data_IF_731070265323
#
_entry.id   IF_731070265323
#
_cell.length_a   1.000
_cell.length_b   1.000
_cell.length_c   1.000
_cell.angle_alpha   90.00
_cell.angle_beta   90.00
_cell.angle_gamma   90.00
#
_symmetry.space_group_name_H-M   'P 1'
#
loop_
_entity.id
_entity.type
_entity.pdbx_description
1 polymer ?
#
# COMPACT_ATOMS: atom_id res chain seq x y z
N UNK A 1 -7.87 12.54 21.04
CA UNK A 1 -6.88 12.70 20.00
C UNK A 1 -5.15 13.05 20.32
N UNK A 2 -4.22 12.58 19.32
CA UNK A 2 -2.84 13.04 19.81
C UNK A 2 -2.57 14.46 20.31
N UNK A 3 -1.88 15.01 21.07
CA UNK A 3 -1.48 16.64 21.38
C UNK A 3 -0.64 16.87 20.26
N UNK A 4 -0.42 17.99 20.09
CA UNK A 4 0.94 18.83 19.06
C UNK A 4 2.00 18.10 19.46
N UNK A 5 2.87 17.96 18.31
CA UNK A 5 4.43 17.38 18.46
C UNK A 5 5.33 18.23 17.07
N UNK A 6 6.33 17.68 17.36
CA UNK A 6 7.33 18.07 16.18
C UNK A 6 6.77 17.39 14.39
N UNK A 7 6.11 16.59 14.70
CA UNK A 7 4.69 15.97 13.42
C UNK A 7 3.66 16.23 13.36
N UNK A 8 2.80 16.80 13.77
CA UNK A 8 1.19 16.46 14.15
C UNK A 8 0.98 18.21 14.78
N UNK A 9 -0.12 19.01 13.85
CA UNK A 9 -0.16 20.35 14.06
C UNK A 9 -1.93 20.15 14.01
N UNK A 10 -2.88 20.38 15.12
CA UNK A 10 -4.11 20.78 15.21
C UNK A 10 -4.36 22.39 15.40
N UNK A 11 -5.63 22.59 14.64
CA UNK A 11 -6.17 23.40 14.02
C UNK A 11 -7.82 23.21 13.94
N UNK A 12 -8.47 24.05 15.03
CA UNK A 12 -9.22 24.05 15.58
C UNK A 12 -10.48 24.79 14.33
N UNK A 13 -10.48 25.46 13.66
CA UNK A 13 -10.70 25.71 12.42
C UNK A 13 -8.95 26.45 11.16
N UNK A 14 -9.69 26.36 9.98
CA UNK A 14 -8.97 26.80 8.51
C UNK A 14 -8.63 27.93 9.07
N UNK A 15 -7.33 28.53 9.36
CA UNK A 15 -7.28 30.01 9.78
C UNK A 15 -5.99 30.64 8.38
N UNK A 16 -5.36 32.28 8.54
CA UNK A 16 -4.87 32.67 8.06
C UNK A 16 -3.51 32.35 8.07
N UNK A 17 -3.06 31.44 9.12
CA UNK A 17 -1.41 31.02 9.31
C UNK A 17 -1.78 29.48 8.10
N UNK A 18 -2.66 29.02 7.91
CA UNK A 18 -2.26 27.43 7.82
C UNK A 18 -1.17 26.97 6.67
N UNK A 19 -1.30 28.13 5.63
CA UNK A 19 -0.01 27.92 4.52
C UNK A 19 1.24 27.98 5.31
N UNK A 20 1.71 29.06 6.29
CA UNK A 20 3.10 28.39 6.82
C UNK A 20 3.26 27.55 7.74
N UNK A 21 2.39 26.70 8.36
CA UNK A 21 2.40 25.23 8.98
C UNK A 21 2.34 23.91 7.71
N UNK A 22 1.59 24.67 6.61
CA UNK A 22 2.35 23.17 5.51
C UNK A 22 3.57 23.56 5.23
N UNK A 23 4.13 24.94 4.92
CA UNK A 23 5.06 25.37 4.24
C UNK A 23 6.42 24.59 5.34
N UNK A 24 6.38 25.29 6.82
CA UNK A 24 6.90 24.46 7.92
C UNK A 24 7.35 22.86 7.56
N UNK A 25 6.36 22.19 7.15
CA UNK A 25 6.36 20.58 7.50
C UNK A 25 6.90 20.61 5.49
N UNK A 26 6.83 21.05 4.96
CA UNK A 26 7.43 20.62 3.57
C UNK A 26 8.84 20.76 3.61
N UNK A 27 9.22 21.73 4.56
CA UNK A 27 10.57 22.10 4.49
C UNK A 27 11.19 21.36 5.88
N UNK A 28 10.75 20.87 6.48
CA UNK A 28 11.29 19.63 7.84
C UNK A 28 11.14 18.51 7.07
N UNK A 29 12.54 17.93 7.51
CA UNK A 29 12.65 16.74 7.18
C UNK A 29 12.20 15.47 6.94
N UNK A 30 10.79 15.33 7.99
CA UNK A 30 9.79 14.19 8.30
C UNK A 30 8.56 14.83 7.64
N UNK A 31 8.56 15.74 7.20
CA UNK A 31 7.26 15.99 7.00
C UNK A 31 6.34 15.97 8.40
N UNK A 32 4.76 15.90 8.10
CA UNK A 32 3.97 16.15 9.30
C UNK A 32 2.58 16.17 8.80
N UNK A 33 1.73 16.25 9.89
CA UNK A 33 0.00 15.88 9.39
C UNK A 33 -0.28 17.37 10.31
N UNK A 34 -1.46 17.43 9.83
CA UNK A 34 -2.10 19.04 10.54
C UNK A 34 -3.71 18.52 10.36
N UNK A 35 -4.40 18.52 11.61
CA UNK A 35 -5.63 18.09 11.68
C UNK A 35 -6.44 18.89 11.77
N UNK A 36 -7.61 19.63 10.85
CA UNK A 36 -8.67 20.51 10.90
C UNK A 36 -9.85 20.02 11.70
N UNK A 37 -10.43 20.74 12.38
CA UNK A 37 -11.89 20.14 13.60
C UNK A 37 -11.23 19.98 14.51
N UNK A 38 -9.77 20.12 15.11
CA UNK A 38 -8.97 19.46 16.38
C UNK A 38 -8.79 20.53 16.82
N UNK A 39 -8.74 20.60 18.54
CA UNK A 39 -7.85 21.56 19.39
C UNK A 39 -6.83 21.52 19.49
N UNK A 40 -5.65 22.29 19.96
CA UNK A 40 -4.19 22.05 20.40
C UNK A 40 -4.51 21.16 21.37
N UNK A 41 -4.90 20.95 22.09
CA UNK A 41 -4.98 19.77 23.72
C UNK A 41 -5.27 18.37 22.90
N UNK A 42 -5.61 18.35 21.62
CA UNK A 42 -6.61 16.77 21.08
C UNK A 42 -8.32 16.91 21.19
N UNK A 43 -8.84 17.85 21.73
CA UNK A 43 -10.39 17.46 21.53
C UNK A 43 -10.88 18.13 20.34
N UNK A 44 -11.35 16.75 20.07
CA UNK A 44 -12.01 16.84 18.50
C UNK A 44 -13.76 17.94 18.74
N UNK A 45 -13.22 19.18 17.85
CA UNK A 45 -14.61 19.64 17.51
C UNK A 45 -15.41 19.22 16.52
N UNK A 46 -14.89 18.94 15.14
CA UNK A 46 -15.40 18.46 13.90
C UNK A 46 -15.20 20.09 12.79
N UNK A 47 -16.30 19.96 12.04
CA UNK A 47 -16.38 21.09 11.12
C UNK A 47 -17.38 21.21 10.66
N UNK A 48 -18.36 22.77 10.08
CA UNK A 48 -19.84 22.29 9.94
C UNK A 48 -19.85 22.39 8.43
N UNK A 49 -18.56 22.72 7.74
CA UNK A 49 -18.77 21.99 6.43
C UNK A 49 -17.74 21.57 5.45
N UNK A 50 -17.78 20.32 5.68
CA UNK A 50 -16.07 19.56 5.61
C UNK A 50 -15.41 19.59 4.20
N UNK A 51 -16.54 19.73 2.74
CA UNK A 51 -16.26 19.61 1.74
C UNK A 51 -15.69 20.63 1.38
N UNK A 52 -16.69 22.02 1.55
CA UNK A 52 -16.21 23.00 1.87
C UNK A 52 -14.77 23.63 2.21
N UNK A 53 -14.00 23.33 2.97
CA UNK A 53 -12.97 23.09 3.48
C UNK A 53 -11.71 22.48 3.33
N UNK A 54 -12.44 21.52 2.77
CA UNK A 54 -11.72 20.31 1.89
C UNK A 54 -11.17 20.71 0.77
N UNK A 55 -12.02 21.57 -0.02
CA UNK A 55 -11.69 22.49 -1.45
C UNK A 55 -10.62 23.51 -1.25
N UNK A 56 -11.10 24.36 -0.51
CA UNK A 56 -9.87 25.71 0.17
C UNK A 56 -8.53 25.42 0.83
N UNK A 57 -8.68 24.16 0.90
CA UNK A 57 -7.25 23.17 1.57
C UNK A 57 -6.62 23.23 0.43
N UNK A 58 -7.00 22.40 -0.49
CA UNK A 58 -6.41 22.13 -1.93
C UNK A 58 -6.38 23.11 -2.35
N UNK A 59 -7.08 24.26 -2.67
CA UNK A 59 -6.47 25.52 -3.64
C UNK A 59 -5.47 26.38 -2.79
N UNK A 60 -5.62 26.43 -1.60
CA UNK A 60 -4.49 27.31 -0.87
C UNK A 60 -3.03 26.93 -0.85
N UNK A 61 -3.10 25.29 -0.73
CA UNK A 61 -1.71 24.72 -0.71
C UNK A 61 -0.69 24.51 -2.07
N UNK A 62 -2.24 24.21 -3.14
CA UNK A 62 -1.92 24.50 -4.76
C UNK A 62 -1.36 25.74 -5.27
N UNK A 63 -2.18 27.28 -4.74
CA UNK A 63 -1.94 28.22 -5.07
C UNK A 63 -1.07 29.16 -4.57
N UNK A 64 -0.79 29.36 -3.24
CA UNK A 64 -0.17 29.77 -2.32
C UNK A 64 1.30 29.66 -2.12
N UNK A 65 1.42 28.06 -2.05
CA UNK A 65 2.94 27.61 -1.80
C UNK A 65 3.43 27.70 -3.29
N UNK A 66 4.91 27.77 -3.17
CA UNK A 66 5.77 27.80 -4.56
C UNK A 66 7.40 26.76 -3.70
N UNK A 67 8.20 26.05 -4.02
CA UNK A 67 7.69 25.48 -5.49
C UNK A 67 6.70 25.15 -5.44
N UNK A 68 6.23 24.05 -6.45
CA UNK A 68 4.95 23.01 -6.41
C UNK A 68 4.71 21.99 -5.64
N UNK A 69 3.80 21.65 -5.09
CA UNK A 69 3.07 21.34 -4.19
C UNK A 69 2.97 20.15 -4.43
N UNK A 70 2.69 19.71 -5.67
CA UNK A 70 1.67 18.61 -6.16
C UNK A 70 2.49 17.02 -6.31
N UNK A 71 1.91 16.29 -5.50
CA UNK A 71 2.36 15.27 -5.26
C UNK A 71 2.84 15.23 -4.14
N UNK A 72 3.03 16.32 -3.26
CA UNK A 72 3.62 15.99 -2.13
C UNK A 72 2.75 16.62 -0.42
N UNK A 73 1.37 16.22 -0.98
CA UNK A 73 0.55 16.82 0.36
C UNK A 73 -1.11 15.65 -0.15
N UNK A 74 -1.86 15.42 0.84
CA UNK A 74 -3.13 14.58 0.70
C UNK A 74 -3.82 15.26 1.42
N UNK A 75 -5.45 15.75 1.31
CA UNK A 75 -6.68 15.91 2.13
C UNK A 75 -7.18 15.12 2.50
N UNK A 76 -7.62 14.57 3.30
CA UNK A 76 -8.59 13.08 3.80
C UNK A 76 -9.82 13.58 4.81
N UNK A 77 -10.79 13.42 4.77
CA UNK A 77 -11.80 13.42 5.55
C UNK A 77 -11.96 12.43 6.47
N UNK A 78 -11.55 12.53 7.88
CA UNK A 78 -11.65 11.59 8.71
C UNK A 78 -12.84 11.60 9.72
N UNK A 79 -13.88 10.41 10.04
CA UNK A 79 -14.33 10.63 11.45
C UNK A 79 -14.10 10.15 12.24
N UNK A 80 -14.36 10.97 13.42
CA UNK A 80 -13.49 10.63 14.75
C UNK A 80 -14.39 11.48 15.70
N UNK A 81 -14.71 10.60 16.74
CA UNK A 81 -15.77 10.56 17.98
C UNK A 81 -17.06 11.24 17.38
N UNK A 82 -17.61 10.45 16.23
CA UNK A 82 -19.05 10.99 15.66
C UNK A 82 -19.25 12.54 14.97
N UNK A 83 -17.20 13.18 14.78
CA UNK A 83 -17.24 13.99 14.12
C UNK A 83 -16.44 14.37 13.03
N UNK A 84 -16.61 15.01 11.99
CA UNK A 84 -15.80 15.28 10.69
C UNK A 84 -14.84 16.53 11.18
N UNK A 85 -13.27 15.64 10.54
CA UNK A 85 -12.56 16.38 10.51
C UNK A 85 -11.41 16.06 9.17
N UNK A 86 -10.69 16.94 9.21
CA UNK A 86 -10.12 17.27 8.08
C UNK A 86 -8.47 16.62 8.62
N UNK A 87 -7.53 15.54 7.76
CA UNK A 87 -6.30 15.04 8.02
C UNK A 87 -5.49 15.92 6.43
N UNK A 88 -4.39 16.82 6.87
CA UNK A 88 -3.87 16.72 5.76
C UNK A 88 -2.28 16.13 6.09
N UNK A 89 -2.03 15.46 5.42
CA UNK A 89 -1.27 14.73 5.45
C UNK A 89 0.30 15.41 4.55
N UNK A 90 1.30 15.82 5.16
CA UNK A 90 2.67 17.00 4.09
C UNK A 90 3.60 15.92 4.48
N UNK A 91 4.29 15.71 3.21
CA UNK A 91 5.45 14.84 2.84
C UNK A 91 6.83 16.09 3.02
N UNK A 92 7.49 15.70 3.31
CA UNK A 92 8.79 16.35 2.78
C UNK A 92 9.21 16.43 1.41
N UNK A 93 9.39 18.04 1.29
CA UNK A 93 9.80 18.34 -0.09
C UNK A 93 11.25 18.23 -0.54
N UNK A 94 11.45 17.86 -2.04
CA UNK A 94 12.69 17.62 -2.57
C UNK A 94 13.22 19.20 -3.17
N UNK A 95 12.29 20.17 -3.21
CA UNK A 95 12.70 21.19 -3.85
C UNK A 95 12.96 22.52 -2.78
N UNK A 96 13.57 22.35 -1.57
CA UNK A 96 13.51 23.52 -0.21
C UNK A 96 14.53 24.24 -1.16
N UNK A 97 14.10 25.41 -0.47
CA UNK A 97 13.09 26.11 0.59
C UNK A 97 11.39 26.28 -0.29
N UNK A 98 10.17 26.12 0.49
CA UNK A 98 9.40 26.11 0.05
C UNK A 98 9.10 27.45 0.57
N UNK A 99 7.77 28.73 0.16
CA UNK A 99 7.38 29.63 0.49
C UNK A 99 6.66 30.09 0.22
N UNK A 100 5.60 30.88 1.22
CA UNK A 100 4.74 31.80 0.26
C UNK A 100 5.06 32.45 -1.07
N UNK A 101 4.11 32.23 -2.01
CA UNK A 101 4.10 32.69 -3.35
C UNK A 101 4.48 34.17 -3.07
N UNK A 102 3.05 34.64 -1.98
CA UNK A 102 2.96 36.51 -2.63
C UNK A 102 4.75 37.12 -1.76
N UNK A 103 5.21 36.00 -0.49
CA UNK A 103 6.35 36.67 -0.36
C UNK A 103 7.54 36.53 -0.55
N UNK A 104 7.92 35.39 -1.75
CA UNK A 104 8.42 35.23 -2.69
C UNK A 104 9.87 34.57 -0.99
N UNK A 105 10.89 33.76 -1.79
CA UNK A 105 12.16 33.56 -0.47
C UNK A 105 12.71 34.10 -0.25
N UNK A 106 11.80 34.62 0.55
CA UNK A 106 12.61 35.48 2.11
C UNK A 106 12.27 34.93 3.73
N UNK A 107 12.72 35.23 4.49
CA UNK A 107 12.48 35.00 6.02
C UNK A 107 10.79 35.23 6.16
N UNK A 108 10.56 36.14 5.33
CA UNK A 108 9.19 36.85 5.82
C UNK A 108 8.15 35.71 4.72
N UNK A 109 8.69 34.70 4.08
CA UNK A 109 7.73 33.69 3.26
C UNK A 109 8.10 32.33 3.36
N UNK A 110 9.34 31.86 4.48
CA UNK A 110 9.80 30.43 4.43
C UNK A 110 9.63 30.13 5.90
N UNK A 111 9.15 29.03 6.42
CA UNK A 111 9.23 28.67 7.62
C UNK A 111 9.70 26.93 7.74
N UNK A 112 9.84 26.97 9.12
CA UNK A 112 10.34 25.04 9.55
C UNK A 112 10.17 24.67 10.38
N UNK A 113 9.53 23.84 10.68
CA UNK A 113 9.46 23.36 12.49
C UNK A 113 10.49 22.92 13.24
N UNK A 114 10.70 23.58 14.24
CA UNK A 114 11.60 23.82 15.61
C UNK A 114 11.04 22.93 16.84
N UNK A 115 10.75 22.02 17.25
CA UNK A 115 10.18 21.62 17.93
C UNK A 115 8.68 21.36 17.78
N UNK A 116 8.00 21.30 18.24
CA UNK A 116 6.37 21.72 17.81
C UNK A 116 5.60 22.90 17.46
N UNK A 117 6.61 23.65 17.20
CA UNK A 117 6.27 25.31 16.26
C UNK A 117 6.86 25.45 15.41
N UNK A 118 6.35 26.23 14.74
CA UNK A 118 6.37 26.49 13.38
C UNK A 118 7.49 28.40 13.50
N UNK A 119 8.70 28.20 13.00
CA UNK A 119 9.82 29.49 13.03
C UNK A 119 9.94 29.90 11.43
N UNK A 120 10.05 31.12 11.81
CA UNK A 120 10.61 31.81 10.18
C UNK A 120 12.04 31.40 10.12
N UNK A 121 12.69 30.75 8.54
CA UNK A 121 13.91 31.12 8.53
C UNK A 121 14.86 31.65 8.38
N UNK A 122 15.91 32.05 8.68
CA UNK A 122 16.87 33.68 8.78
C UNK A 122 17.30 32.79 7.06
N UNK A 123 18.05 33.90 6.49
CA UNK A 123 18.37 33.88 5.64
C UNK A 123 19.32 32.94 5.04
N UNK A 124 20.69 32.55 5.79
CA UNK A 124 21.58 31.63 5.90
C UNK A 124 20.85 30.11 5.77
N UNK A 125 19.54 29.88 6.77
CA UNK A 125 18.89 29.27 6.13
C UNK A 125 18.23 28.52 5.39
N UNK A 126 17.51 29.60 4.27
CA UNK A 126 17.31 29.54 2.99
C UNK A 126 18.46 29.25 1.73
N UNK A 127 19.33 29.90 2.07
CA UNK A 127 20.48 29.59 1.47
C UNK A 127 21.00 28.01 1.15
N UNK A 128 21.47 27.72 2.67
CA UNK A 128 21.90 26.44 2.85
C UNK A 128 21.24 24.97 2.27
N UNK A 129 19.41 25.63 2.67
CA UNK A 129 18.96 24.59 1.75
C UNK A 129 19.28 24.78 0.78
N UNK A 130 18.50 26.26 0.06
CA UNK A 130 18.59 25.57 -1.67
C UNK A 130 19.78 25.21 -1.93
N UNK A 131 21.47 25.51 -1.39
CA UNK A 131 22.40 24.84 -1.67
C UNK A 131 22.36 23.45 -1.59
N UNK A 132 21.58 22.98 -1.33
CA UNK A 132 21.28 21.58 -0.88
C UNK A 132 20.42 21.11 -1.78
N UNK A 133 19.48 21.75 -2.45
CA UNK A 133 18.35 21.59 -3.24
C UNK A 133 18.81 20.02 -4.42
N UNK A 134 18.04 19.09 -4.62
CA UNK A 134 18.41 18.21 -5.98
C UNK A 134 18.46 19.21 -7.04
N UNK A 135 19.78 19.57 -7.67
CA UNK A 135 19.77 19.91 -8.96
C UNK A 135 19.48 19.77 -9.99
N UNK A 136 18.60 18.25 -9.72
CA UNK A 136 18.42 16.79 -11.29
C UNK A 136 16.87 16.69 -11.13
N UNK A 137 15.79 17.36 -10.76
CA UNK A 137 14.49 16.53 -10.72
C UNK A 137 14.36 16.25 -12.30
N UNK A 138 13.73 15.36 -12.12
CA UNK A 138 13.22 15.04 -14.04
C UNK A 138 12.28 15.84 -14.62
N UNK A 139 11.60 17.09 -13.40
CA UNK A 139 11.10 18.18 -14.32
C UNK A 139 12.07 18.80 -14.82
N UNK A 140 13.22 19.39 -14.73
CA UNK A 140 14.16 20.21 -15.22
C UNK A 140 15.35 19.52 -16.13
N UNK A 141 15.30 18.67 -16.50
CA UNK A 141 15.58 17.31 -17.47
C UNK A 141 14.30 17.90 -19.28
N UNK A 142 15.64 17.71 -20.30
CA UNK A 142 14.65 17.84 -21.52
C UNK A 142 14.16 16.32 -21.49
N UNK A 143 13.35 16.13 -21.71
CA UNK A 143 12.50 15.27 -22.82
C UNK A 143 13.38 14.86 -23.87
N UNK A 144 14.29 13.43 -24.34
CA UNK A 144 14.86 13.12 -25.58
C UNK A 144 14.15 13.19 -26.49
N UNK A 145 12.83 13.49 -26.64
CA UNK A 145 12.13 13.72 -27.74
C UNK A 145 10.78 14.91 -27.27
N UNK A 146 10.78 15.91 -28.03
CA UNK A 146 9.70 16.64 -28.33
C UNK A 146 8.15 16.47 -28.97
N UNK A 147 8.47 16.06 -29.66
CA UNK A 147 7.02 14.94 -29.97
C UNK A 147 6.78 14.15 -29.39
N UNK A 148 6.04 14.46 -28.26
CA UNK A 148 4.94 13.49 -27.49
C UNK A 148 3.43 13.68 -27.59
N UNK A 149 2.90 12.40 -27.62
CA UNK A 149 1.62 12.16 -27.60
C UNK A 149 1.06 11.55 -26.14
N UNK A 150 0.04 11.63 -26.13
CA UNK A 150 -0.63 11.42 -24.46
C UNK A 150 -2.59 10.19 -24.22
N UNK A 151 -2.30 9.66 -25.55
CA UNK A 151 -3.53 9.43 -25.40
C UNK A 151 -4.39 8.68 -24.69
N UNK A 152 -3.11 7.62 -24.14
CA UNK A 152 -3.25 6.79 -22.95
C UNK A 152 -3.25 7.16 -21.51
N UNK A 153 -2.33 8.38 -21.07
CA UNK A 153 -2.43 9.23 -20.36
C UNK A 153 -4.18 9.88 -20.16
N UNK A 154 -5.03 10.63 -21.31
CA UNK A 154 -6.46 11.24 -21.33
C UNK A 154 -6.86 9.69 -20.86
N UNK A 155 -7.23 8.92 -21.41
CA UNK A 155 -7.89 7.65 -21.40
C UNK A 155 -8.08 7.27 -19.77
N UNK A 156 -7.07 7.01 -19.40
CA UNK A 156 -6.42 6.73 -17.65
C UNK A 156 -7.14 8.05 -16.73
N UNK A 157 -7.29 8.99 -16.85
CA UNK A 157 -8.01 10.54 -16.56
C UNK A 157 -9.39 10.13 -16.60
N UNK A 158 -9.82 9.95 -17.83
CA UNK A 158 -11.25 9.82 -18.36
C UNK A 158 -11.59 8.68 -17.42
N UNK A 159 -10.92 7.36 -17.32
CA UNK A 159 -11.66 6.36 -16.66
C UNK A 159 -11.78 6.39 -15.41
N UNK A 160 -11.41 7.26 -14.82
CA UNK A 160 -11.20 7.80 -13.10
C UNK A 160 -12.35 9.44 -13.27
N UNK A 161 -12.77 9.94 -14.18
CA UNK A 161 -13.96 10.94 -14.13
C UNK A 161 -13.21 11.80 -14.03
N UNK A 162 -11.81 11.90 -14.18
CA UNK A 162 -11.30 13.21 -14.59
C UNK A 162 -10.97 13.63 -16.21
N UNK A 163 -10.84 15.14 -16.52
CA UNK A 163 -10.66 15.32 -17.81
C UNK A 163 -9.70 16.54 -17.57
N UNK A 164 -8.32 15.81 -18.56
CA UNK A 164 -7.60 16.76 -18.62
C UNK A 164 -7.62 17.66 -19.60
N UNK A 165 -7.45 19.08 -19.53
CA UNK A 165 -7.79 20.71 -20.38
C UNK A 165 -6.78 20.61 -21.27
N UNK A 166 -6.92 22.09 -21.82
CA UNK A 166 -6.00 22.14 -22.79
C UNK A 166 -4.63 22.29 -22.21
N UNK A 167 -4.66 22.59 -20.74
CA UNK A 167 -3.15 23.21 -20.11
C UNK A 167 -2.85 21.79 -19.35
N UNK A 168 -2.72 21.11 -19.66
CA UNK A 168 -2.79 19.33 -18.48
C UNK A 168 -1.27 19.79 -18.34
N UNK A 169 -0.47 20.03 -19.35
CA UNK A 169 0.98 19.83 -19.45
C UNK A 169 1.51 20.88 -18.58
N UNK A 170 1.53 21.99 -18.28
CA UNK A 170 1.47 22.77 -17.07
C UNK A 170 1.03 22.87 -15.85
N UNK A 171 -0.32 21.91 -15.69
CA UNK A 171 -0.46 21.59 -14.34
C UNK A 171 0.05 20.35 -14.32
N UNK A 172 0.10 19.43 -14.53
CA UNK A 172 0.31 18.45 -13.92
C UNK A 172 2.38 18.51 -14.10
N UNK A 173 2.89 19.59 -14.36
CA UNK A 173 4.54 19.78 -14.17
C UNK A 173 4.84 19.01 -15.18
N UNK A 174 4.62 18.92 -16.96
CA UNK A 174 5.29 18.02 -17.42
C UNK A 174 6.14 19.02 -18.89
N UNK A 175 5.80 20.04 -18.14
CA UNK A 175 7.34 20.88 -19.24
C UNK A 175 8.30 21.87 -18.00
N UNK A 176 9.73 21.49 -18.60
CA UNK A 176 10.38 22.70 -18.41
C UNK A 176 10.43 24.30 -18.36
N UNK A 177 11.32 25.04 -17.73
CA UNK A 177 10.91 26.42 -17.32
C UNK A 177 11.19 27.02 -18.68
N UNK A 178 11.42 26.30 -20.18
CA UNK A 178 11.96 26.96 -20.94
C UNK A 178 10.79 26.63 -21.94
N UNK A 179 9.43 25.69 -21.21
CA UNK A 179 8.17 25.14 -21.93
C UNK A 179 8.39 24.03 -22.94
N UNK A 180 9.41 23.48 -23.07
CA UNK A 180 10.07 21.86 -23.50
C UNK A 180 9.21 20.89 -22.70
N UNK A 181 8.89 19.44 -23.19
CA UNK A 181 8.79 18.53 -22.50
C UNK A 181 9.42 18.23 -22.08
N UNK A 182 9.66 17.56 -20.42
CA UNK A 182 10.40 17.20 -19.87
C UNK A 182 10.54 15.88 -19.52
N UNK A 183 11.53 15.01 -18.56
CA UNK A 183 11.73 13.68 -18.47
C UNK A 183 10.30 13.11 -18.18
N UNK A 184 9.58 13.81 -17.29
CA UNK A 184 8.31 13.35 -16.71
C UNK A 184 7.35 12.66 -17.72
N UNK A 185 7.12 14.04 -18.52
CA UNK A 185 6.49 14.08 -19.67
C UNK A 185 7.10 12.59 -20.88
N UNK A 186 8.04 12.53 -21.17
CA UNK A 186 8.62 11.38 -21.81
C UNK A 186 8.24 10.31 -20.94
N UNK A 187 8.15 10.30 -19.69
CA UNK A 187 7.42 8.76 -18.81
C UNK A 187 6.01 8.53 -19.27
N UNK A 188 5.52 9.26 -19.38
CA UNK A 188 3.84 9.71 -19.14
C UNK A 188 3.27 9.78 -21.07
N UNK A 189 4.30 9.68 -21.77
CA UNK A 189 4.29 9.90 -23.09
C UNK A 189 3.73 8.13 -23.76
N UNK A 190 2.84 8.29 -24.61
CA UNK A 190 1.95 6.98 -25.81
C UNK A 190 3.15 6.40 -26.08
N UNK A 191 4.59 6.44 -26.27
CA UNK A 191 5.79 6.39 -26.32
C UNK A 191 6.76 6.61 -26.10
N UNK A 192 7.25 5.98 -25.02
CA UNK A 192 9.13 5.86 -24.44
C UNK A 192 10.25 4.59 -24.97
N UNK A 193 11.61 5.13 -24.50
CA UNK A 193 11.98 4.10 -24.72
C UNK A 193 12.37 3.22 -23.00
N UNK A 194 11.61 3.44 -22.19
CA UNK A 194 11.66 3.13 -20.59
C UNK A 194 10.64 1.70 -20.93
N UNK A 195 11.50 0.90 -19.98
CA UNK A 195 11.26 -0.39 -20.23
C UNK A 195 11.36 -1.11 -18.42
N UNK A 196 9.95 -1.78 -17.60
CA UNK A 196 10.26 -2.02 -16.29
C UNK A 196 10.60 -3.57 -16.74
N UNK A 197 11.48 -4.39 -16.05
CA UNK A 197 11.92 -5.69 -16.54
C UNK A 197 11.34 -6.90 -15.44
N UNK A 198 10.97 -7.54 -16.31
CA UNK A 198 10.47 -8.59 -15.31
C UNK A 198 11.21 -10.52 -15.87
N UNK A 199 12.24 -10.67 -14.80
CA UNK A 199 12.71 -11.97 -15.02
C UNK A 199 12.30 -12.93 -14.38
N UNK A 200 12.21 -14.07 -15.22
CA UNK A 200 11.93 -15.45 -13.74
C UNK A 200 12.85 -16.09 -14.30
N UNK A 201 13.89 -16.72 -12.51
CA UNK A 201 14.95 -17.77 -13.08
C UNK A 201 14.19 -18.96 -12.48
N UNK A 202 14.65 -20.50 -12.98
CA UNK A 202 14.32 -21.65 -12.11
C UNK A 202 14.64 -21.86 -10.99
N UNK A 203 15.91 -21.22 -10.21
CA UNK A 203 15.87 -21.98 -8.69
C UNK A 203 16.03 -20.29 -7.93
N UNK A 204 16.98 -20.41 -7.31
CA UNK A 204 16.68 -19.44 -5.83
C UNK A 204 18.42 -18.51 -6.16
N UNK A 205 19.00 -18.46 -7.89
CA UNK A 205 20.06 -17.74 -7.74
C UNK A 205 19.90 -17.23 -9.50
N UNK A 206 20.45 -16.74 -9.82
CA UNK A 206 20.32 -15.89 -11.32
C UNK A 206 21.04 -16.69 -12.46
N UNK A 207 21.09 -18.30 -12.30
CA UNK A 207 22.12 -18.65 -13.59
C UNK A 207 21.27 -19.23 -14.23
N UNK A 208 20.20 -19.74 -13.92
CA UNK A 208 19.09 -20.38 -15.05
C UNK A 208 17.61 -19.60 -15.29
N UNK A 209 17.71 -18.94 -16.61
CA UNK A 209 16.68 -18.50 -16.23
C UNK A 209 15.56 -18.91 -17.58
N UNK A 210 14.14 -18.90 -17.05
CA UNK A 210 13.31 -19.28 -17.33
C UNK A 210 12.73 -17.95 -18.17
N UNK A 211 12.17 -17.00 -18.36
CA UNK A 211 11.43 -15.85 -18.74
C UNK A 211 12.17 -14.88 -18.53
N UNK A 212 12.40 -13.72 -19.38
CA UNK A 212 12.44 -12.35 -19.73
C UNK A 212 11.56 -11.53 -20.64
N UNK A 213 11.18 -10.89 -19.92
CA UNK A 213 10.01 -9.75 -20.17
C UNK A 213 10.19 -8.33 -20.06
N UNK A 214 9.67 -7.75 -21.12
CA UNK A 214 9.94 -6.06 -20.96
C UNK A 214 8.39 -5.40 -21.25
N UNK A 215 7.96 -4.45 -19.75
CA UNK A 215 7.27 -3.85 -19.74
C UNK A 215 6.76 -2.32 -20.39
N UNK A 216 7.26 -1.52 -21.32
CA UNK A 216 7.70 -0.55 -21.25
C UNK A 216 7.26 0.04 -23.18
N UNK A 217 8.26 0.70 -23.62
CA UNK A 217 7.93 1.53 -24.64
C UNK A 217 6.56 2.39 -24.88
N UNK A 218 5.95 2.59 -24.13
CA UNK A 218 4.78 3.46 -23.61
C UNK A 218 4.61 3.71 -22.55
N UNK A 219 3.35 4.74 -22.05
CA UNK A 219 2.93 5.10 -20.69
C UNK A 219 3.22 4.55 -19.80
N UNK A 220 4.14 5.06 -18.81
CA UNK A 220 4.57 4.51 -17.38
C UNK A 220 3.28 3.69 -16.55
N UNK A 221 2.05 4.34 -16.72
CA UNK A 221 1.31 4.19 -16.03
C UNK A 221 0.45 2.51 -16.78
N UNK A 222 0.17 2.26 -18.05
CA UNK A 222 0.14 1.72 -18.69
C UNK A 222 1.03 0.00 -18.97
N UNK A 223 2.45 0.36 -18.60
CA UNK A 223 3.29 -0.26 -18.45
C UNK A 223 3.46 -0.97 -16.74
N UNK A 224 3.18 -0.33 -15.76
CA UNK A 224 3.11 -0.63 -14.62
C UNK A 224 1.88 -1.56 -14.58
N UNK A 225 0.22 -1.42 -15.14
CA UNK A 225 -0.20 -2.03 -14.62
C UNK A 225 -0.34 -3.64 -15.29
N UNK A 226 0.00 -3.38 -16.43
CA UNK A 226 0.47 -4.63 -16.98
C UNK A 226 1.38 -6.01 -16.20
N UNK A 227 2.59 -4.73 -16.04
CA UNK A 227 3.17 -5.42 -15.11
C UNK A 227 2.74 -5.92 -13.49
N UNK A 228 1.81 -5.38 -13.17
CA UNK A 228 1.18 -6.07 -12.01
C UNK A 228 -0.24 -6.84 -12.22
N UNK A 229 -0.56 -6.86 -13.45
CA UNK A 229 -1.87 -8.18 -14.09
C UNK A 229 -0.58 -8.93 -14.26
N UNK A 230 0.34 -9.21 -14.48
CA UNK A 230 1.55 -10.47 -14.59
C UNK A 230 1.87 -11.24 -13.59
N UNK A 231 2.32 -9.94 -12.28
CA UNK A 231 2.56 -10.53 -10.68
C UNK A 231 1.18 -11.16 -10.27
N UNK A 232 0.01 -10.71 -10.55
CA UNK A 232 -0.82 -11.26 -10.10
C UNK A 232 -1.69 -12.53 -10.31
N UNK A 233 -1.03 -13.46 -11.74
CA UNK A 233 -1.19 -14.30 -12.60
C UNK A 233 -0.27 -15.10 -11.63
N UNK A 234 1.31 -14.53 -11.47
CA UNK A 234 2.48 -15.27 -10.73
C UNK A 234 2.39 -15.41 -8.92
N UNK A 235 1.43 -14.95 -8.37
CA UNK A 235 0.99 -14.85 -7.25
C UNK A 235 -0.29 -16.04 -6.86
N UNK A 236 0.17 -17.08 -6.75
CA UNK A 236 -0.42 -18.35 -6.64
C UNK A 236 -1.51 -18.35 -5.15
N UNK A 237 -2.49 -18.31 -5.00
CA UNK A 237 -3.33 -18.60 -3.82
C UNK A 237 -3.39 -20.08 -3.58
N UNK A 238 -2.75 -20.65 -2.44
CA UNK A 238 -3.17 -21.55 -2.02
C UNK A 238 -4.39 -21.65 -1.29
N UNK A 239 -5.57 -22.69 -1.62
CA UNK A 239 -6.93 -22.84 -0.86
C UNK A 239 -6.47 -24.45 -0.48
N UNK A 240 -7.60 -24.58 0.42
CA UNK A 240 -8.14 -25.50 0.63
C UNK A 240 -9.49 -25.85 0.95
N UNK A 241 -10.46 -26.26 0.85
CA UNK A 241 -11.85 -26.23 0.96
C UNK A 241 -12.20 -27.26 2.57
N UNK A 242 -12.68 -26.70 3.14
CA UNK A 242 -13.13 -26.94 4.70
C UNK A 242 -14.90 -27.25 4.72
N UNK A 243 -15.02 -27.99 5.52
CA UNK A 243 -16.63 -28.23 5.74
C UNK A 243 -17.23 -26.93 6.04
N UNK A 244 -16.84 -26.13 7.02
CA UNK A 244 -17.24 -24.80 6.89
C UNK A 244 -16.93 -23.47 6.31
N UNK A 245 -16.37 -23.77 4.99
CA UNK A 245 -15.60 -22.89 4.14
C UNK A 245 -14.42 -23.23 3.66
N UNK A 246 -13.90 -22.19 2.67
CA UNK A 246 -12.64 -22.07 2.09
C UNK A 246 -11.64 -21.12 2.76
N UNK A 247 -10.42 -21.71 3.12
CA UNK A 247 -9.49 -21.16 3.70
C UNK A 247 -8.12 -20.98 2.85
N UNK A 248 -7.96 -19.83 2.65
CA UNK A 248 -6.69 -19.42 1.06
C UNK A 248 -5.70 -18.70 2.16
N UNK A 249 -5.02 -18.54 1.37
CA UNK A 249 -3.36 -18.12 1.76
C UNK A 249 -2.66 -18.00 0.12
N UNK A 250 -2.37 -16.14 0.13
CA UNK A 250 -1.77 -15.95 -1.05
C UNK A 250 -0.20 -15.76 -1.10
N UNK A 251 0.31 -16.64 -2.01
CA UNK A 251 2.09 -17.11 -1.70
C UNK A 251 2.44 -15.09 -1.49
N UNK A 252 2.19 -14.42 -1.83
CA UNK A 252 3.08 -13.07 -0.89
C UNK A 252 1.91 -12.49 -1.03
N UNK A 253 1.66 -11.39 0.15
CA UNK A 253 1.33 -10.70 0.44
C UNK A 253 0.57 -9.82 -0.59
N UNK A 254 -0.52 -9.80 -1.25
CA UNK A 254 -0.72 -8.92 -2.83
C UNK A 254 -0.80 -7.14 -2.44
N UNK A 255 -1.11 -6.71 -1.32
CA UNK A 255 -1.14 -4.70 -0.94
C UNK A 255 0.51 -4.68 -0.72
N UNK A 256 1.40 -5.82 -0.33
CA UNK A 256 2.42 -5.57 -0.35
C UNK A 256 3.12 -5.15 -1.56
N UNK A 257 3.16 -6.57 -2.21
CA UNK A 257 3.94 -6.69 -3.16
C UNK A 257 3.21 -5.70 -4.70
N UNK A 258 2.17 -5.31 -4.47
CA UNK A 258 1.43 -3.88 -5.27
C UNK A 258 2.00 -2.48 -4.88
N UNK A 259 1.85 -2.39 -3.63
CA UNK A 259 3.25 -1.57 -2.97
C UNK A 259 4.58 -1.30 -3.36
N UNK A 260 5.33 -2.48 -3.31
CA UNK A 260 6.43 -2.26 -3.36
C UNK A 260 7.12 -2.22 -4.90
N UNK A 261 5.91 -2.68 -5.65
CA UNK A 261 6.28 -2.08 -7.46
C UNK A 261 6.10 -0.76 -7.40
N UNK A 262 4.98 -0.73 -7.06
CA UNK A 262 4.48 0.81 -7.53
C UNK A 262 5.52 2.04 -6.59
N UNK A 263 6.14 2.02 -5.66
CA UNK A 263 7.02 2.43 -4.66
C UNK A 263 8.38 2.25 -5.74
N UNK A 264 8.80 1.17 -6.22
CA UNK A 264 9.95 0.77 -6.87
C UNK A 264 9.93 1.99 -8.03
N UNK A 265 8.53 2.34 -9.07
CA UNK A 265 8.43 2.79 -9.84
C UNK A 265 8.45 4.10 -10.06
N UNK A 266 7.89 4.68 -8.88
CA UNK A 266 7.30 6.05 -8.71
C UNK A 266 8.75 6.39 -8.36
N UNK A 267 9.61 6.07 -7.49
CA UNK A 267 10.73 6.47 -6.64
C UNK A 267 12.32 6.03 -7.61
N UNK A 268 11.82 5.47 -8.48
CA UNK A 268 12.58 5.16 -9.20
C UNK A 268 14.00 6.48 -9.51
N UNK A 269 15.30 6.10 -9.77
CA UNK A 269 16.35 7.17 -10.24
C UNK A 269 15.73 7.07 -12.23
N UNK A 270 15.30 7.91 -12.51
CA UNK A 270 15.27 7.47 -14.23
C UNK A 270 16.49 8.47 -14.45
N UNK A 271 17.34 9.25 -14.07
CA UNK A 271 18.01 10.47 -14.71
C UNK A 271 19.65 9.76 -14.80
N UNK A 272 19.74 8.53 -14.75
CA UNK A 272 20.74 7.39 -15.51
C UNK A 272 20.39 6.66 -16.45
N UNK A 273 19.33 6.26 -16.84
CA UNK A 273 18.18 5.77 -17.82
C UNK A 273 17.83 4.43 -16.99
N UNK A 274 17.79 4.35 -15.93
CA UNK A 274 18.02 2.72 -15.44
C UNK A 274 16.59 2.68 -15.01
N UNK A 275 15.41 1.70 -15.14
CA UNK A 275 14.64 0.92 -14.52
C UNK A 275 14.36 0.12 -13.49
N UNK A 276 13.68 -0.01 -13.13
CA UNK A 276 13.07 -1.10 -12.08
C UNK A 276 12.90 -2.51 -12.64
N UNK A 277 13.41 -3.21 -11.95
CA UNK A 277 13.71 -4.73 -12.12
C UNK A 277 12.72 -5.17 -11.17
N UNK A 278 12.06 -6.21 -11.39
CA UNK A 278 11.06 -7.29 -11.03
C UNK A 278 11.96 -8.99 -11.37
N UNK A 279 12.27 -9.37 -10.08
CA UNK A 279 12.70 -10.76 -10.28
C UNK A 279 12.20 -12.08 -9.56
N UNK A 280 11.47 -12.74 -10.22
CA UNK A 280 11.07 -13.87 -9.51
C UNK A 280 12.09 -15.37 -9.04
N UNK A 281 12.14 -15.61 -8.20
CA UNK A 281 13.09 -16.88 -7.91
C UNK A 281 11.77 -18.10 -7.87
N UNK A 282 12.38 -19.27 -6.97
CA UNK A 282 11.81 -20.33 -6.69
C UNK A 282 10.75 -19.97 -6.01
N UNK A 283 11.95 -19.40 -4.48
CA UNK A 283 11.35 -19.22 -3.19
C UNK A 283 10.93 -17.48 -3.04
N UNK A 284 11.33 -16.75 -4.01
CA UNK A 284 11.03 -15.17 -3.64
C UNK A 284 10.84 -14.56 -4.56
N UNK A 285 10.23 -13.06 -4.58
CA UNK A 285 10.48 -11.69 -5.06
C UNK A 285 11.21 -11.15 -4.81
N UNK A 286 12.13 -10.66 -5.65
CA UNK A 286 12.98 -9.00 -5.76
C UNK A 286 12.61 -8.22 -6.48
N UNK A 287 12.15 -6.91 -6.17
CA UNK A 287 11.99 -5.61 -6.42
C UNK A 287 13.02 -4.71 -6.04
N UNK A 288 13.95 -4.34 -7.92
CA UNK A 288 14.59 -3.73 -7.47
C UNK A 288 14.64 -2.10 -8.03
N UNK A 289 14.80 -0.92 -7.26
CA UNK A 289 14.88 0.74 -7.86
C UNK A 289 16.16 1.25 -8.23
N UNK A 290 16.47 1.70 -8.78
CA UNK A 290 17.40 2.81 -8.80
C UNK A 290 17.11 3.91 -7.91
N UNK A 291 18.77 4.35 -7.63
CA UNK A 291 18.42 5.33 -6.28
C UNK A 291 18.67 4.73 -4.90
N UNK A 292 19.88 4.96 -3.86
CA UNK A 292 19.63 4.76 -2.70
C UNK A 292 18.52 5.61 -1.87
N UNK A 293 18.25 5.73 -0.74
CA UNK A 293 17.45 6.67 0.20
C UNK A 293 18.08 7.98 0.11
N UNK A 294 17.01 9.46 -0.42
CA UNK A 294 17.09 10.63 -0.37
C UNK A 294 18.44 11.12 0.73
N UNK A 295 19.12 11.80 0.26
CA UNK A 295 20.15 12.17 1.53
C UNK A 295 19.25 12.73 3.07
N UNK A 296 18.44 13.29 2.91
CA UNK A 296 17.73 13.98 4.00
C UNK A 296 16.61 12.92 4.70
N UNK A 297 16.76 11.43 4.40
CA UNK A 297 15.97 10.12 4.61
C UNK A 297 16.50 9.12 5.29
N UNK A 298 16.80 9.25 6.74
CA UNK A 298 17.81 7.97 7.38
C UNK A 298 16.47 6.56 7.07
N UNK A 299 17.26 5.55 6.96
CA UNK A 299 16.61 4.23 7.23
C UNK A 299 15.43 3.84 7.93
N UNK A 300 15.74 4.21 9.33
CA UNK A 300 14.85 4.35 10.35
C UNK A 300 13.73 5.23 10.13
N UNK A 301 13.89 6.58 9.59
CA UNK A 301 12.63 7.43 9.50
C UNK A 301 12.16 6.78 8.32
N UNK A 302 12.88 6.21 7.45
CA UNK A 302 11.98 5.52 6.09
C UNK A 302 11.02 4.51 6.78
N UNK A 303 11.71 3.35 7.62
CA UNK A 303 10.83 2.22 8.11
C UNK A 303 9.49 2.60 8.82
N UNK A 304 9.69 3.83 9.85
CA UNK A 304 8.54 4.45 10.42
C UNK A 304 7.60 5.06 9.50
N UNK A 305 7.81 5.05 8.08
CA UNK A 305 7.09 5.89 6.75
C UNK A 305 7.10 7.27 6.85
N UNK A 306 8.17 7.52 7.32
CA UNK A 306 8.70 9.15 6.96
C UNK A 306 8.82 9.13 4.93
N UNK A 307 8.49 10.04 4.17
CA UNK A 307 7.90 10.12 2.82
C UNK A 307 9.23 11.34 2.39
N UNK A 308 9.86 10.99 1.80
CA UNK A 308 10.66 12.12 1.00
C UNK A 308 10.34 11.52 -0.98
N UNK A 309 9.46 12.18 -1.17
CA UNK A 309 9.15 11.75 -2.93
C UNK A 309 10.45 11.85 -4.05
N UNK A 310 10.67 11.34 -4.62
CA UNK A 310 11.86 11.88 -5.58
C UNK A 310 11.40 12.20 -6.88
N UNK A 311 10.03 11.59 -7.41
CA UNK A 311 9.31 12.08 -8.72
C UNK A 311 8.16 12.43 -8.12
N UNK A 312 7.58 13.36 -7.76
CA UNK A 312 6.49 13.63 -6.82
C UNK A 312 5.40 14.16 -8.48
N UNK A 313 5.88 14.15 -9.54
CA UNK A 313 4.72 14.22 -10.33
C UNK A 313 4.88 13.38 -10.85
N UNK A 314 4.91 12.14 -11.13
CA UNK A 314 4.67 11.06 -11.38
C UNK A 314 3.67 10.58 -10.40
N UNK A 315 4.11 11.13 -8.92
CA UNK A 315 3.38 10.54 -8.06
C UNK A 315 1.95 10.91 -7.41
N UNK A 316 2.18 12.14 -8.11
CA UNK A 316 0.60 13.00 -8.59
C UNK A 316 -0.16 12.08 -9.77
N UNK A 317 0.11 12.13 -10.73
CA UNK A 317 -0.11 11.19 -11.58
C UNK A 317 -0.92 10.14 -11.11
N UNK A 318 -0.13 9.05 -10.65
CA UNK A 318 -0.06 7.77 -10.46
C UNK A 318 -1.31 7.53 -9.56
N UNK A 319 -1.42 8.58 -8.31
CA UNK A 319 -2.82 8.87 -7.49
C UNK A 319 -4.29 9.48 -8.37
N UNK A 320 -3.79 10.07 -9.32
CA UNK A 320 -5.18 10.58 -9.84
C UNK A 320 -5.70 9.75 -10.70
N UNK A 321 -4.85 8.13 -10.98
CA UNK A 321 -5.55 7.52 -11.04
C UNK A 321 -5.29 6.38 -10.48
N UNK A 322 -5.59 6.39 -9.24
CA UNK A 322 -5.87 5.86 -8.17
C UNK A 322 -4.80 4.34 -7.84
N UNK A 323 -3.74 4.42 -8.51
CA UNK A 323 -2.63 3.63 -8.60
C UNK A 323 -2.37 3.51 -6.96
N UNK A 324 -2.27 4.58 -6.32
CA UNK A 324 -1.57 5.11 -5.24
C UNK A 324 -2.89 5.74 -4.68
N UNK A 325 -2.91 5.11 -3.01
CA UNK A 325 -4.35 5.40 -2.32
C UNK A 325 -4.00 7.11 -1.50
N UNK A 326 -2.32 6.41 -0.34
CA UNK A 326 -2.47 7.40 0.16
C UNK A 326 -1.08 7.82 0.50
N UNK A 327 -0.34 8.86 0.85
CA UNK A 327 1.10 9.30 1.10
C UNK A 327 1.25 8.74 2.43
N UNK A 328 2.10 8.42 2.81
CA UNK A 328 2.86 7.80 3.56
C UNK A 328 2.43 6.70 3.97
N UNK A 329 1.64 5.86 3.51
CA UNK A 329 1.18 4.18 4.28
C UNK A 329 1.70 3.35 3.86
N UNK A 330 2.76 3.37 2.26
CA UNK A 330 3.43 2.40 1.60
C UNK A 330 3.93 1.71 2.44
N UNK A 331 5.15 1.74 2.95
CA UNK A 331 6.44 1.58 3.92
C UNK A 331 5.49 0.59 4.95
N UNK A 332 4.73 1.43 5.54
CA UNK A 332 4.07 0.56 6.81
C UNK A 332 2.94 -0.79 5.95
N UNK A 333 2.33 -0.04 5.10
CA UNK A 333 1.20 -1.77 4.76
C UNK A 333 2.43 -3.16 4.26
N UNK A 334 3.85 -2.56 3.99
CA UNK A 334 4.99 -3.71 3.46
C UNK A 334 4.89 -4.10 5.23
N UNK A 335 5.61 -3.13 6.06
CA UNK A 335 5.84 -3.72 7.35
C UNK A 335 4.63 -4.34 7.97
N UNK A 336 3.05 -4.32 8.00
CA UNK A 336 2.34 -5.31 8.44
C UNK A 336 2.55 -6.61 7.88
N UNK A 337 2.94 -7.15 6.37
CA UNK A 337 3.06 -8.13 6.72
C UNK A 337 4.33 -8.83 6.40
N UNK A 338 5.36 -8.11 6.60
CA UNK A 338 6.59 -8.17 6.28
C UNK A 338 7.91 -7.45 7.05
N UNK A 339 8.72 -8.71 7.99
CA UNK A 339 9.84 -7.95 8.59
C UNK A 339 10.59 -6.83 7.46
N UNK A 340 10.86 -5.57 8.32
CA UNK A 340 12.04 -4.96 8.08
C UNK A 340 13.02 -5.34 7.40
N UNK A 341 13.44 -6.36 7.84
CA UNK A 341 14.63 -7.20 6.92
C UNK A 341 14.06 -7.68 5.35
N UNK A 342 13.17 -7.20 4.71
CA UNK A 342 12.50 -7.40 3.53
C UNK A 342 13.21 -6.38 2.67
N UNK A 343 13.76 -5.10 3.12
CA UNK A 343 14.18 -4.14 2.74
C UNK A 343 15.63 -4.26 2.63
N UNK A 344 16.07 -3.95 1.53
CA UNK A 344 18.16 -3.68 1.48
C UNK A 344 18.30 -2.54 0.99
N UNK A 345 18.71 -1.79 1.93
CA UNK A 345 19.07 -0.02 1.54
C UNK A 345 20.83 -0.26 0.72
N UNK A 346 21.11 0.19 -0.53
CA UNK A 346 22.89 0.10 -0.83
C UNK A 346 22.18 1.58 -1.06
N UNK A 347 23.93 1.73 -1.72
CA UNK A 347 24.50 3.01 -2.21
C UNK A 347 23.34 3.91 -3.47
N UNK A 348 23.28 2.74 -4.69
CA UNK A 348 22.29 2.91 -5.46
C UNK A 348 20.88 2.94 -6.00
N UNK A 349 20.82 2.19 -5.15
CA UNK A 349 19.74 0.86 -5.49
C UNK A 349 19.06 0.53 -4.17
N UNK A 350 17.31 0.51 -4.23
CA UNK A 350 16.68 -0.11 -2.85
C UNK A 350 15.96 -1.12 -3.72
N UNK A 351 16.53 -2.23 -2.61
CA UNK A 351 15.37 -3.63 -3.26
C UNK A 351 14.63 -4.08 -1.92
N UNK A 352 13.16 -4.39 -2.29
CA UNK A 352 12.78 -5.04 -1.54
C UNK A 352 12.72 -6.67 -1.96
N UNK A 353 12.84 -7.59 -1.03
CA UNK A 353 12.75 -9.16 -1.03
C UNK A 353 11.22 -9.44 -0.01
N UNK A 354 10.75 -10.38 -0.87
CA UNK A 354 9.54 -11.02 -0.47
C UNK A 354 9.71 -12.69 -0.66
N UNK A 355 9.64 -12.98 0.36
CA UNK A 355 9.71 -14.86 0.88
C UNK A 355 8.73 -15.28 0.46
N UNK A 356 8.17 -16.39 -0.27
CA UNK A 356 7.17 -16.99 -0.68
C UNK A 356 7.23 -17.70 0.88
N UNK A 357 5.57 -17.17 0.76
CA UNK A 357 4.67 -18.06 2.28
C UNK A 357 4.66 -19.65 1.73
N UNK A 358 5.38 -20.23 2.59
CA UNK A 358 4.98 -22.01 2.40
C UNK A 358 3.45 -22.27 2.26
N UNK A 359 2.90 -23.11 1.46
CA UNK A 359 1.70 -24.07 1.06
C UNK A 359 1.70 -24.10 2.48
N UNK A 360 0.70 -23.47 3.97
CA UNK A 360 0.09 -23.86 4.85
C UNK A 360 -0.99 -25.26 5.00
N UNK A 361 -1.24 -26.09 3.82
CA UNK A 361 -1.93 -27.38 3.30
C UNK A 361 -0.96 -28.38 2.65
N UNK A 362 0.46 -27.64 2.45
CA UNK A 362 0.95 -29.30 2.24
C UNK A 362 1.57 -30.19 3.46
N UNK A 363 1.60 -29.21 4.63
CA UNK A 363 1.66 -30.21 5.75
C UNK A 363 0.31 -31.08 6.06
N UNK A 364 -0.60 -31.16 5.53
CA UNK A 364 -1.70 -31.66 6.39
C UNK A 364 -1.52 -32.78 5.20
N UNK A 365 -1.19 -33.12 4.23
CA UNK A 365 -1.41 -34.36 2.97
C UNK A 365 -0.65 -35.82 3.73
N UNK A 366 0.40 -35.58 5.00
CA UNK A 366 0.78 -37.00 5.96
C UNK A 366 0.14 -36.67 7.06
N UNK A 367 0.27 -35.52 7.75
CA UNK A 367 -0.22 -35.63 9.28
C UNK A 367 -1.97 -35.32 9.22
N UNK A 368 -2.24 -34.56 8.30
CA UNK A 368 -3.82 -34.17 8.21
C UNK A 368 -4.71 -35.82 8.01
N UNK A 369 -4.09 -36.29 7.50
CA UNK A 369 -4.71 -37.76 7.26
C UNK A 369 -4.86 -38.14 8.75
N UNK A 370 -4.10 -38.22 9.27
CA UNK A 370 -3.67 -38.98 10.67
C UNK A 370 -4.44 -38.27 11.62
N UNK A 371 -4.03 -36.59 11.99
CA UNK A 371 -4.91 -35.94 12.99
C UNK A 371 -6.60 -36.02 12.40
N UNK A 372 -7.04 -36.16 11.01
CA UNK A 372 -8.51 -35.84 10.56
C UNK A 372 -8.88 -37.35 11.32
N UNK A 373 -8.29 -38.16 11.20
CA UNK A 373 -8.94 -39.68 11.45
C UNK A 373 -9.02 -39.63 12.97
N UNK A 374 -7.86 -39.40 13.36
CA UNK A 374 -7.83 -39.18 15.06
C UNK A 374 -8.67 -38.29 14.89
N UNK A 375 -9.07 -37.34 15.32
CA UNK A 375 -10.38 -36.29 15.99
C UNK A 375 -12.11 -37.06 15.55
N UNK A 376 -12.03 -37.56 14.24
CA UNK A 376 -12.83 -38.17 13.85
C UNK A 376 -13.43 -39.45 14.79
N UNK A 377 -11.90 -40.20 14.86
CA UNK A 377 -12.02 -41.56 16.11
C UNK A 377 -12.51 -40.88 17.38
N UNK A 378 -11.85 -39.81 17.90
CA UNK A 378 -12.58 -39.41 19.45
C UNK A 378 -13.97 -38.99 19.30
N UNK A 379 -14.61 -38.07 18.16
CA UNK A 379 -16.45 -38.32 17.96
C UNK A 379 -16.90 -39.51 18.21
N UNK A 380 -16.50 -40.18 17.23
CA UNK A 380 -17.27 -41.35 17.00
C UNK A 380 -17.06 -42.69 18.23
N UNK A 381 -15.50 -42.56 19.24
CA UNK A 381 -16.06 -42.99 20.54
C UNK A 381 -16.60 -42.34 21.62
N UNK A 382 -16.62 -40.96 21.59
CA UNK A 382 -17.60 -40.21 22.49
C UNK A 382 -18.70 -40.36 21.80
N UNK A 383 -19.84 -40.98 20.26
CA UNK A 383 -20.83 -41.60 20.41
C UNK A 383 -20.89 -42.86 20.18
N UNK A 384 -20.07 -43.59 20.58
CA UNK A 384 -20.00 -44.94 20.72
C UNK A 384 -20.28 -45.35 22.66
N UNK A 385 -20.01 -44.48 23.33
CA UNK A 385 -20.02 -44.33 24.68
C UNK A 385 -21.27 -43.75 24.79
N UNK A 386 -21.43 -42.91 24.25
CA UNK A 386 -22.88 -42.17 24.49
C UNK A 386 -24.06 -43.78 24.23
N UNK A 387 -23.88 -44.44 23.18
CA UNK A 387 -24.89 -45.72 22.15
C UNK A 387 -24.67 -46.65 24.03
N UNK A 388 -23.45 -46.66 24.18
CA UNK A 388 -23.15 -47.92 25.63
C UNK A 388 -24.14 -47.62 26.57
N UNK A 389 -23.81 -46.08 27.09
CA UNK A 389 -24.64 -45.76 28.51
C UNK A 389 -26.14 -45.78 28.49
N UNK A 390 -26.59 -45.70 27.20
CA UNK A 390 -28.51 -45.26 26.54
C UNK A 390 -28.21 -46.11 24.89
N UNK A 391 -28.85 -47.22 24.73
CA UNK A 391 -28.82 -47.82 23.75
C UNK A 391 -30.06 -47.02 22.85
N UNK A 392 -31.16 -46.27 23.69
CA UNK A 392 -32.16 -45.59 22.83
C UNK A 392 -32.05 -44.57 22.44
N UNK A 393 -30.61 -43.81 22.47
CA UNK A 393 -30.69 -41.97 22.54
C UNK A 393 -30.58 -41.89 21.19
N UNK A 394 -31.21 -40.81 21.13
CA UNK A 394 -31.61 -40.38 19.69
C UNK A 394 -30.43 -39.03 19.07
N UNK A 395 -30.23 -39.10 17.49
CA UNK A 395 -29.10 -38.25 17.37
C UNK A 395 -29.31 -36.90 17.61
N UNK A 396 -30.82 -36.33 18.10
CA UNK A 396 -30.58 -34.98 18.84
C UNK A 396 -30.43 -34.87 20.08
N UNK A 397 -30.46 -35.54 20.53
CA UNK A 397 -29.67 -35.89 22.51
C UNK A 397 -28.33 -36.48 21.93
N UNK A 398 -27.34 -36.82 20.88
CA UNK A 398 -26.36 -36.89 21.12
C UNK A 398 -25.28 -35.41 20.49
N UNK A 399 -26.18 -34.97 19.42
CA UNK A 399 -25.46 -33.68 19.11
C UNK A 399 -25.75 -32.16 20.08
N UNK A 400 -26.78 -32.57 21.15
CA UNK A 400 -26.80 -31.86 22.42
C UNK A 400 -25.69 -32.12 23.48
N UNK A 401 -25.54 -33.41 23.61
CA UNK A 401 -24.70 -33.83 25.13
C UNK A 401 -22.91 -33.60 24.08
N UNK A 402 -22.69 -33.86 22.91
CA UNK A 402 -21.40 -33.84 22.53
C UNK A 402 -21.26 -32.12 21.63
N UNK A 403 -22.13 -31.20 21.50
CA UNK A 403 -22.21 -29.84 21.76
C UNK A 403 -22.19 -29.80 19.87
N UNK A 404 -22.53 -30.88 19.73
CA UNK A 404 -22.54 -30.48 17.86
C UNK A 404 -23.50 -30.63 17.03
N UNK A 405 -23.60 -30.39 15.83
CA UNK A 405 -24.36 -30.04 14.94
C UNK A 405 -24.85 -31.78 14.48
N UNK A 406 -26.45 -31.47 14.09
CA UNK A 406 -27.11 -32.86 14.09
C UNK A 406 -26.83 -33.66 12.47
N UNK A 407 -26.34 -32.77 11.65
CA UNK A 407 -26.05 -33.08 10.52
C UNK A 407 -24.35 -34.04 10.71
N UNK A 408 -23.58 -33.20 11.76
CA UNK A 408 -22.41 -34.16 12.31
C UNK A 408 -22.21 -35.53 12.72
N UNK A 409 -23.34 -35.29 13.78
CA UNK A 409 -23.68 -36.67 14.43
C UNK A 409 -24.08 -37.77 13.29
N UNK A 410 -25.08 -37.51 12.41
CA UNK A 410 -25.58 -37.93 11.31
C UNK A 410 -24.43 -38.92 10.20
N UNK A 411 -23.88 -38.10 10.17
CA UNK A 411 -22.14 -38.07 9.16
C UNK A 411 -21.66 -39.26 10.08
N UNK A 412 -21.42 -39.36 11.26
CA UNK A 412 -20.55 -40.17 11.62
C UNK A 412 -21.42 -41.49 12.26
N UNK A 413 -22.74 -41.43 12.48
CA UNK A 413 -23.27 -42.46 12.88
C UNK A 413 -23.23 -43.65 10.86
N UNK A 414 -23.52 -42.36 10.15
CA UNK A 414 -23.01 -43.45 9.10
C UNK A 414 -21.59 -44.02 8.41
N UNK A 415 -20.85 -43.18 8.73
CA UNK A 415 -19.60 -44.02 8.74
C UNK A 415 -19.20 -45.31 9.94
N UNK A 416 -19.79 -45.30 11.22
CA UNK A 416 -20.18 -46.56 12.20
C UNK A 416 -20.86 -47.21 11.33
N UNK A 417 -21.83 -47.40 11.20
CA UNK A 417 -23.04 -47.80 9.95
C UNK A 417 -22.20 -48.84 8.82
N UNK A 418 -21.62 -48.11 8.38
CA UNK A 418 -21.21 -48.68 7.11
C UNK A 418 -19.52 -49.90 7.55
N UNK A 419 -18.91 -49.09 8.56
CA UNK A 419 -17.90 -49.85 9.12
C UNK A 419 -18.45 -51.18 9.78
N UNK A 420 -19.62 -51.31 10.15
CA UNK A 420 -19.79 -52.61 10.96
C UNK A 420 -20.09 -52.40 12.32
N UNK A 421 -19.28 -51.18 12.75
CA UNK A 421 -19.43 -50.80 14.20
C UNK A 421 -20.29 -50.53 15.48
N UNK A 422 -21.82 -49.86 14.53
CA UNK A 422 -23.25 -50.54 15.20
C UNK A 422 -24.21 -50.23 14.47
N UNK A 423 -25.15 -51.11 14.78
CA UNK A 423 -26.63 -51.59 13.97
C UNK A 423 -27.59 -50.73 14.59
N UNK A 424 -28.90 -50.34 14.15
CA UNK A 424 -29.89 -50.24 14.99
C UNK A 424 -30.89 -51.16 14.55
N UNK A 425 -31.44 -51.47 15.79
CA UNK A 425 -32.36 -52.63 15.30
C UNK A 425 -33.86 -51.94 15.78
N UNK A 426 -34.90 -52.42 15.04
CA UNK A 426 -36.49 -51.56 15.29
C UNK A 426 -36.72 -50.26 14.38
N UNK A 427 -38.02 -49.81 14.80
CA UNK A 427 -38.58 -48.95 13.72
C UNK A 427 -37.84 -47.66 13.86
N UNK A 428 -37.72 -46.52 13.22
CA UNK A 428 -36.91 -45.01 13.11
C UNK A 428 -37.30 -44.43 14.47
N UNK A 429 -38.74 -44.59 15.01
CA UNK A 429 -39.25 -43.85 16.16
C UNK A 429 -38.90 -44.61 18.25
N UNK A 430 -39.06 -46.16 17.62
CA UNK A 430 -38.74 -47.12 19.06
C UNK A 430 -37.50 -47.80 18.85
N UNK A 431 -36.33 -47.81 17.69
CA UNK A 431 -35.03 -48.56 17.65
C UNK A 431 -33.80 -48.05 18.70
N UNK A 432 -33.42 -49.06 18.69
CA UNK A 432 -32.37 -49.35 19.96
C UNK A 432 -30.80 -49.37 18.76
N UNK A 433 -29.98 -48.55 19.31
CA UNK A 433 -28.66 -49.06 18.83
C UNK A 433 -28.07 -50.41 19.32
N UNK A 434 -27.40 -51.19 18.63
CA UNK A 434 -26.42 -52.61 19.20
C UNK A 434 -25.25 -52.06 18.46
N UNK A 435 -23.91 -52.14 19.69
CA UNK A 435 -22.85 -52.38 18.83
C UNK A 435 -22.13 -53.54 18.92
N UNK A 436 -21.89 -53.51 17.84
CA UNK A 436 -21.27 -55.31 16.71
C UNK A 436 -19.82 -54.95 17.15
N UNK A 437 -19.15 -54.22 17.55
CA UNK A 437 -17.45 -54.88 17.76
C UNK A 437 -17.18 -54.17 19.03
#
# INVERSE_FOLDING_TARGET
MQTETNRIENKEQLNEDFEQEVIAFLNYKEGGIIYVGVRKDGQVVGLKDVDLTQLQIKDRIKNNIQPSTLGLFDVIVETIDDKEVIKVVISSGTEKPYYLRKKGRTPEGCYVRVGSSKERMTERMIDDMYAKRVKHTLKEIDSPRQELTFNQLKIYYEEHGLKLNDNFLQNLDLLTSEGKYNYNAFLLADENNISIKLVKYVGTNKLELLENMEYGNRCLITATQRLLDRLDVENTTYAKIEYFGRKEQEKIDSKALKEAVINAIVHNDYSYGNSPIVELYSDRVEITSAGGLPQELSQEEFLEGVTAPRNKELIRVFKDVELIENIGSGVLRILDAYDKSCFRFMEHFLRVSFKYRENPFEYDQENGQESYQKHLSEIQDKIIALIKKNPSITQKEIAKTLEISREKVKYHIAVLKENNVIKREGSTKKGIWKILK
#
